data_IF_727876752183
#
_entry.id   IF_727876752183
#
_cell.length_a   1.000
_cell.length_b   1.000
_cell.length_c   1.000
_cell.angle_alpha   90.00
_cell.angle_beta   90.00
_cell.angle_gamma   90.00
#
_symmetry.space_group_name_H-M   'P 1'
#
loop_
_entity.id
_entity.type
_entity.pdbx_description
1 polymer ?
#
# COMPACT_ATOMS: atom_id res chain seq x y z
N UNK A 1 42.81 14.37 -4.42
CA UNK A 1 42.66 12.91 -4.45
C UNK A 1 41.95 12.61 -5.89
N UNK A 2 42.22 11.75 -6.39
CA UNK A 2 41.14 11.24 -7.68
C UNK A 2 40.13 11.09 -8.16
N UNK A 3 38.95 11.62 -7.92
CA UNK A 3 37.66 11.25 -7.72
C UNK A 3 37.67 9.56 -8.85
N UNK A 4 36.85 8.53 -8.32
CA UNK A 4 36.51 7.38 -8.69
C UNK A 4 35.71 7.85 -10.14
N UNK A 5 36.11 7.63 -11.42
CA UNK A 5 35.42 7.62 -12.50
C UNK A 5 34.21 6.81 -12.48
N UNK A 6 33.22 7.63 -12.77
CA UNK A 6 31.94 7.19 -13.07
C UNK A 6 31.68 6.68 -14.01
N UNK A 7 32.34 6.48 -15.03
CA UNK A 7 32.09 5.76 -16.51
C UNK A 7 32.37 4.38 -16.47
N UNK A 8 32.56 3.83 -15.80
CA UNK A 8 32.93 2.16 -15.57
C UNK A 8 31.24 1.85 -15.68
N UNK A 9 30.74 2.20 -14.84
CA UNK A 9 28.97 1.89 -14.14
C UNK A 9 28.05 1.93 -15.06
N UNK A 10 28.03 3.16 -16.09
CA UNK A 10 27.60 3.38 -17.72
C UNK A 10 27.67 2.58 -18.11
N UNK A 11 28.87 2.31 -19.03
CA UNK A 11 29.16 1.37 -20.35
C UNK A 11 28.70 -0.29 -19.07
N UNK A 12 28.88 -0.66 -17.99
CA UNK A 12 28.16 -2.09 -17.60
C UNK A 12 26.61 -2.13 -17.91
N UNK A 13 25.94 -1.27 -17.93
CA UNK A 13 24.59 -0.86 -17.88
C UNK A 13 24.11 -1.07 -19.01
N UNK A 14 24.42 -0.67 -19.99
CA UNK A 14 24.46 -0.74 -21.75
C UNK A 14 24.76 -1.75 -22.02
N UNK A 15 25.50 -2.43 -21.71
CA UNK A 15 25.96 -4.07 -21.97
C UNK A 15 25.23 -4.79 -21.39
N UNK A 16 24.66 -5.12 -20.13
CA UNK A 16 23.76 -5.81 -19.94
C UNK A 16 22.21 -5.92 -20.43
N UNK A 17 22.04 -4.35 -20.80
CA UNK A 17 20.96 -3.59 -21.38
C UNK A 17 20.81 -4.54 -22.49
N UNK A 18 21.88 -4.31 -23.34
CA UNK A 18 21.71 -4.70 -25.04
C UNK A 18 22.03 -6.58 -24.93
N UNK A 19 22.59 -6.53 -23.81
CA UNK A 19 22.06 -8.75 -23.86
C UNK A 19 21.30 -9.18 -23.56
N UNK A 20 20.14 -8.16 -22.67
CA UNK A 20 18.81 -8.65 -21.87
C UNK A 20 18.01 -8.33 -23.70
N UNK A 21 18.06 -7.20 -24.39
CA UNK A 21 17.92 -6.82 -25.74
C UNK A 21 17.57 -8.23 -26.64
N UNK A 22 19.00 -8.61 -26.81
CA UNK A 22 19.24 -9.86 -27.84
C UNK A 22 18.67 -11.28 -27.36
N UNK A 23 18.57 -11.40 -26.05
CA UNK A 23 17.74 -12.31 -25.29
C UNK A 23 16.79 -12.51 -25.46
N UNK A 24 15.95 -11.35 -25.94
CA UNK A 24 14.53 -11.18 -26.16
C UNK A 24 14.23 -11.38 -27.44
N UNK A 25 15.17 -10.99 -28.62
CA UNK A 25 14.87 -11.30 -29.66
C UNK A 25 15.21 -12.91 -30.16
N UNK A 26 16.03 -13.15 -29.35
CA UNK A 26 16.25 -14.92 -29.71
C UNK A 26 15.15 -16.00 -28.96
N UNK A 27 14.41 -15.47 -28.65
CA UNK A 27 13.28 -16.52 -27.99
C UNK A 27 12.61 -16.99 -28.53
N UNK A 28 12.53 -18.63 -28.37
CA UNK A 28 11.07 -19.12 -29.27
C UNK A 28 9.86 -18.96 -28.80
N UNK A 29 8.72 -19.59 -29.58
CA UNK A 29 7.75 -19.52 -29.15
C UNK A 29 7.42 -20.11 -28.13
N UNK A 30 7.79 -21.34 -27.81
CA UNK A 30 7.27 -22.59 -26.78
C UNK A 30 8.40 -21.84 -25.42
N UNK A 31 9.82 -20.73 -25.86
CA UNK A 31 10.26 -20.42 -24.49
C UNK A 31 9.03 -19.01 -23.73
N UNK A 32 8.54 -18.42 -24.73
CA UNK A 32 8.04 -17.42 -24.16
C UNK A 32 6.37 -17.99 -23.56
N UNK A 33 5.78 -19.37 -24.50
CA UNK A 33 4.92 -19.88 -23.80
C UNK A 33 5.10 -19.95 -22.28
N UNK A 34 5.61 -21.12 -22.17
CA UNK A 34 6.62 -21.54 -20.80
C UNK A 34 6.64 -20.45 -19.48
N UNK A 35 7.09 -19.08 -20.27
CA UNK A 35 7.26 -17.85 -19.19
C UNK A 35 6.25 -17.60 -18.78
N UNK A 36 5.02 -17.46 -19.66
CA UNK A 36 3.80 -17.07 -19.39
C UNK A 36 3.04 -17.94 -18.84
N UNK A 37 3.28 -19.69 -18.83
CA UNK A 37 2.45 -20.56 -17.98
C UNK A 37 3.36 -20.44 -16.47
N UNK A 38 4.62 -20.41 -16.48
CA UNK A 38 5.08 -20.07 -15.17
C UNK A 38 4.89 -18.79 -14.09
N UNK A 39 4.81 -17.51 -15.32
CA UNK A 39 3.84 -16.45 -14.74
C UNK A 39 2.21 -16.78 -14.21
N UNK A 40 1.57 -17.53 -14.73
CA UNK A 40 0.65 -17.55 -14.61
C UNK A 40 0.68 -18.75 -13.51
N UNK A 41 0.94 -19.89 -13.01
CA UNK A 41 1.10 -20.68 -12.04
C UNK A 41 1.42 -19.83 -10.63
N UNK A 42 2.27 -18.74 -11.11
CA UNK A 42 3.25 -18.30 -9.96
C UNK A 42 1.92 -17.21 -9.46
N UNK A 43 1.22 -16.43 -10.22
CA UNK A 43 -0.18 -15.56 -9.68
C UNK A 43 -1.28 -16.53 -9.33
N UNK A 44 -1.25 -17.57 -9.77
CA UNK A 44 -2.36 -18.62 -8.93
C UNK A 44 -2.16 -18.87 -7.99
N UNK A 45 -0.92 -19.24 -7.18
CA UNK A 45 -0.28 -19.83 -5.79
C UNK A 45 -0.39 -18.04 -5.09
N UNK A 46 0.18 -17.23 -5.65
CA UNK A 46 -0.08 -15.98 -4.60
C UNK A 46 -1.72 -15.62 -4.31
N UNK A 47 -2.54 -15.70 -5.10
CA UNK A 47 -3.93 -15.51 -5.16
C UNK A 47 -4.54 -17.06 -4.30
N UNK A 48 -3.66 -18.09 -4.13
CA UNK A 48 -4.31 -18.88 -3.10
C UNK A 48 -3.72 -19.11 -1.57
N UNK A 49 -2.24 -18.35 -1.43
CA UNK A 49 -1.85 -17.92 -0.25
C UNK A 49 -2.57 -16.71 0.48
N UNK A 50 -3.09 -15.70 -0.23
CA UNK A 50 -4.21 -14.67 -0.37
C UNK A 50 -5.09 -15.67 0.29
N UNK A 51 -5.38 -16.00 1.83
CA UNK A 51 -6.66 -16.49 2.17
C UNK A 51 -7.77 -16.20 1.30
N UNK A 52 -8.62 -17.21 1.26
CA UNK A 52 -10.11 -16.93 0.32
C UNK A 52 -11.08 -16.72 1.36
N UNK A 53 -10.95 -15.33 1.90
CA UNK A 53 -11.88 -14.28 2.47
C UNK A 53 -12.49 -13.99 1.37
N UNK A 54 -13.85 -14.63 0.44
CA UNK A 54 -14.13 -14.81 -0.33
C UNK A 54 -14.56 -12.85 -0.72
N UNK A 55 -14.23 -12.36 -1.78
CA UNK A 55 -14.48 -11.10 -2.11
C UNK A 55 -16.14 -10.21 -1.83
N UNK A 56 -16.94 -11.41 -1.50
CA UNK A 56 -18.71 -11.37 -1.42
C UNK A 56 -19.18 -11.50 0.68
N UNK A 57 -17.85 -12.58 0.82
CA UNK A 57 -18.13 -12.86 2.39
C UNK A 57 -17.53 -11.38 2.99
N UNK A 58 -16.84 -10.63 2.49
CA UNK A 58 -16.32 -9.57 3.45
C UNK A 58 -16.65 -8.19 3.47
N UNK A 59 -18.29 -8.15 2.53
CA UNK A 59 -19.08 -7.48 2.51
C UNK A 59 -20.17 -7.46 3.40
N UNK A 60 -20.54 -8.59 3.90
CA UNK A 60 -21.47 -9.23 5.22
C UNK A 60 -20.58 -8.72 6.69
N UNK A 61 -21.88 -8.04 7.42
CA UNK A 61 -21.31 -8.22 9.11
C UNK A 61 -21.86 -9.55 9.71
N UNK A 62 -20.63 -9.89 10.43
CA UNK A 62 -21.11 -11.29 11.20
C UNK A 62 -20.66 -10.59 12.65
N UNK A 63 -21.88 -10.65 13.41
CA UNK A 63 -21.73 -10.03 14.87
C UNK A 63 -20.80 -10.69 15.98
N UNK A 64 -20.71 -12.89 15.55
CA UNK A 64 -19.38 -13.13 15.94
C UNK A 64 -18.49 -12.96 15.80
N UNK A 65 -18.17 -12.44 14.78
CA UNK A 65 -16.94 -11.91 14.70
C UNK A 65 -15.92 -10.90 15.89
N UNK A 66 -15.17 -11.19 16.49
CA UNK A 66 -14.47 -10.33 16.98
C UNK A 66 -13.57 -9.44 16.31
N UNK A 67 -13.84 -8.80 15.42
CA UNK A 67 -13.22 -7.67 14.61
C UNK A 67 -12.38 -6.54 15.35
N UNK A 68 -12.49 -6.23 16.64
CA UNK A 68 -11.70 -5.56 17.22
C UNK A 68 -9.87 -6.62 17.61
N UNK A 69 -10.37 -7.75 17.69
CA UNK A 69 -8.86 -8.62 18.30
C UNK A 69 -8.38 -9.16 16.80
N UNK A 70 -9.22 -8.92 15.72
CA UNK A 70 -8.53 -9.53 14.44
C UNK A 70 -7.11 -8.84 13.80
N UNK A 71 -6.31 -9.66 13.72
CA UNK A 71 -5.07 -9.17 13.29
C UNK A 71 -4.94 -8.25 12.19
N UNK A 72 -5.79 -8.69 11.15
CA UNK A 72 -5.54 -7.37 9.73
C UNK A 72 -6.27 -6.52 9.94
N UNK A 73 -7.01 -6.06 10.86
CA UNK A 73 -7.72 -5.00 11.53
C UNK A 73 -7.07 -4.39 12.38
N UNK A 74 -6.34 -3.33 11.85
CA UNK A 74 -5.63 -2.47 12.57
C UNK A 74 -6.11 -1.13 12.27
N UNK A 75 -6.52 -0.02 12.87
CA UNK A 75 -6.72 0.74 13.14
C UNK A 75 -5.68 1.80 14.00
N UNK A 76 -4.84 2.41 12.96
CA UNK A 76 -4.02 3.68 13.13
C UNK A 76 -3.93 4.46 14.04
N UNK A 77 -3.04 4.95 15.09
CA UNK A 77 -3.40 5.91 15.89
C UNK A 77 -3.57 6.91 15.31
N UNK A 78 -4.28 7.89 15.73
CA UNK A 78 -4.75 9.36 15.47
C UNK A 78 -3.54 10.31 16.76
N UNK A 79 -2.22 10.20 15.99
CA UNK A 79 -1.76 10.76 17.11
C UNK A 79 -1.00 12.28 16.28
N UNK A 80 -1.20 12.67 15.18
CA UNK A 80 -0.90 14.14 14.12
C UNK A 80 -1.96 14.90 14.33
N UNK A 81 -1.44 16.20 15.27
CA UNK A 81 -2.27 17.52 15.76
C UNK A 81 -2.48 17.99 13.86
N UNK A 82 -3.65 18.11 13.75
CA UNK A 82 -3.88 19.30 12.54
C UNK A 82 -3.29 20.61 13.18
N UNK A 83 -2.70 21.63 11.80
CA UNK A 83 -2.34 23.01 12.64
C UNK A 83 -3.48 24.00 12.53
N UNK A 84 -4.08 23.73 11.76
CA UNK A 84 -5.06 24.77 11.51
C UNK A 84 -6.44 24.74 12.57
N UNK A 85 -6.88 23.13 12.92
CA UNK A 85 -7.69 22.95 13.62
C UNK A 85 -7.62 22.45 14.74
N UNK A 86 -6.43 21.40 15.14
CA UNK A 86 -5.83 21.11 16.52
C UNK A 86 -6.53 19.90 16.65
N UNK A 87 -7.70 19.19 15.75
CA UNK A 87 -8.03 17.79 15.75
C UNK A 87 -6.76 16.56 15.23
N UNK A 88 -7.00 15.92 16.24
CA UNK A 88 -6.20 14.84 16.00
C UNK A 88 -6.26 13.98 14.56
N UNK A 89 -5.37 13.46 14.36
CA UNK A 89 -5.33 12.78 12.22
C UNK A 89 -4.79 11.64 12.32
N UNK A 90 -4.86 10.31 11.33
CA UNK A 90 -4.03 9.34 11.55
C UNK A 90 -2.98 10.13 10.08
N UNK A 91 -1.58 9.47 10.47
CA UNK A 91 -0.44 9.48 9.98
C UNK A 91 -0.61 9.38 7.99
N UNK A 92 -1.54 8.92 7.79
CA UNK A 92 -2.06 9.47 6.46
C UNK A 92 -3.18 9.83 5.85
N UNK A 93 -3.85 10.72 6.77
CA UNK A 93 -4.67 11.16 6.49
C UNK A 93 -4.70 12.51 5.05
N UNK A 94 -4.92 12.33 4.04
CA UNK A 94 -4.91 13.48 3.24
C UNK A 94 -4.95 15.04 4.04
N UNK A 95 -4.39 15.76 3.29
CA UNK A 95 -4.84 17.03 3.73
C UNK A 95 -6.08 17.78 3.67
N UNK A 96 -6.14 18.65 4.83
CA UNK A 96 -8.12 18.99 5.20
C UNK A 96 -8.97 18.12 4.86
N UNK A 97 -8.57 16.93 5.21
CA UNK A 97 -9.97 16.15 5.72
C UNK A 97 -10.85 16.64 6.98
N UNK A 98 -9.79 17.48 7.58
CA UNK A 98 -10.32 17.44 9.10
C UNK A 98 -11.49 18.62 8.93
N UNK A 99 -10.41 19.59 8.27
CA UNK A 99 -11.08 21.24 8.04
C UNK A 99 -10.90 22.23 7.12
N UNK A 100 -10.72 21.62 5.81
CA UNK A 100 -10.65 21.88 4.64
C UNK A 100 -9.12 22.96 4.23
N UNK A 101 -8.20 22.52 5.23
CA UNK A 101 -7.04 23.09 5.01
C UNK A 101 -7.02 24.94 5.91
N UNK A 102 -8.13 24.34 6.98
CA UNK A 102 -8.22 25.81 7.55
C UNK A 102 -9.38 26.67 6.93
N UNK A 103 -10.30 26.30 6.24
CA UNK A 103 -11.26 26.80 5.63
C UNK A 103 -12.63 26.91 6.47
N UNK A 104 -12.72 25.67 7.24
CA UNK A 104 -13.61 24.97 7.84
C UNK A 104 -13.47 25.26 9.43
N UNK A 105 -14.13 26.56 10.10
CA UNK A 105 -13.61 26.14 11.67
C UNK A 105 -14.81 25.39 12.20
N UNK A 106 -14.89 24.20 12.56
CA UNK A 106 -15.01 23.87 14.01
C UNK A 106 -16.08 24.00 15.05
N UNK A 107 -17.03 24.04 15.25
CA UNK A 107 -17.51 24.66 16.66
C UNK A 107 -17.32 23.58 17.34
N UNK A 108 -16.63 24.05 18.94
CA UNK A 108 -16.07 23.34 19.53
C UNK A 108 -17.51 22.81 20.28
N UNK A 109 -17.72 21.38 20.49
CA UNK A 109 -18.54 20.36 20.63
C UNK A 109 -18.56 20.37 22.24
N UNK A 110 -19.72 21.20 23.07
CA UNK A 110 -19.47 21.30 24.85
C UNK A 110 -19.57 19.63 24.86
N UNK A 111 -18.56 19.85 26.21
CA UNK A 111 -18.42 18.59 26.62
C UNK A 111 -19.82 17.54 27.62
N UNK A 112 -19.88 16.22 26.93
CA UNK A 112 -21.15 15.99 27.69
C UNK A 112 -20.82 16.14 28.97
N UNK A 113 -22.20 16.61 29.93
CA UNK A 113 -22.40 17.00 31.35
C UNK A 113 -21.91 15.28 32.02
N UNK A 114 -21.53 15.28 33.12
CA UNK A 114 -20.73 14.14 33.87
C UNK A 114 -21.99 12.78 34.06
N UNK A 115 -22.10 11.93 33.66
CA UNK A 115 -23.18 11.09 34.17
C UNK A 115 -23.40 10.84 35.43
N UNK A 116 -24.92 11.31 35.44
CA UNK A 116 -25.24 11.09 36.50
C UNK A 116 -25.57 9.75 37.59
N UNK A 117 -24.74 9.40 38.70
CA UNK A 117 -24.80 8.60 39.50
C UNK A 117 -25.97 8.15 40.18
#
# INVERSE_FOLDING_TARGET
MPTKRIGADLNRNTSKSRSLRNRRSERTEEQIQQQNTDARVRMAQLRQEESEDTRAERNEYEPDIEYYAHSKVVIGAMDKECPHCHALKSKNEPAGVCCASGKVQLLEIETPSEPLN
#
